data_IF_646035066207
#
_entry.id   IF_646035066207
#
_cell.length_a   1.000
_cell.length_b   1.000
_cell.length_c   1.000
_cell.angle_alpha   90.00
_cell.angle_beta   90.00
_cell.angle_gamma   90.00
#
_symmetry.space_group_name_H-M   'P 1'
#
loop_
_entity.id
_entity.type
_entity.pdbx_description
1 polymer ?
#
# COMPACT_ATOMS: atom_id res chain seq x y z
N UNK A 1 51.58 -30.46 -11.09
CA UNK A 1 51.41 -29.72 -9.75
C UNK A 1 50.05 -30.15 -9.13
N UNK A 2 49.85 -30.50 -8.02
CA UNK A 2 49.07 -31.09 -7.24
C UNK A 2 48.00 -30.12 -6.78
N UNK A 3 46.80 -30.39 -7.37
CA UNK A 3 45.51 -29.84 -6.66
C UNK A 3 44.99 -30.24 -4.75
N UNK A 4 45.02 -29.04 -4.28
CA UNK A 4 44.61 -28.83 -2.79
C UNK A 4 43.43 -29.01 -2.45
N UNK A 5 42.69 -30.06 -2.06
CA UNK A 5 41.00 -30.18 -2.06
C UNK A 5 40.54 -29.15 -1.17
N UNK A 6 40.13 -27.96 -1.32
CA UNK A 6 39.65 -26.78 -0.67
C UNK A 6 38.09 -26.91 -0.35
N UNK A 7 38.15 -28.27 0.74
CA UNK A 7 37.07 -28.44 1.06
C UNK A 7 36.13 -27.28 1.90
N UNK A 8 37.07 -26.47 2.49
CA UNK A 8 36.22 -25.86 3.71
C UNK A 8 35.79 -24.52 2.71
N UNK A 9 36.29 -24.41 1.85
CA UNK A 9 36.00 -23.06 0.77
C UNK A 9 34.83 -23.17 -0.31
N UNK A 10 34.43 -24.44 -0.17
CA UNK A 10 33.32 -24.99 -1.15
C UNK A 10 32.40 -24.91 -0.22
N UNK A 11 32.56 -25.31 1.12
CA UNK A 11 31.33 -25.21 2.25
C UNK A 11 30.48 -24.01 2.49
N UNK A 12 31.68 -23.09 3.05
CA UNK A 12 31.03 -21.63 3.15
C UNK A 12 30.46 -21.09 1.67
N UNK A 13 30.49 -21.37 0.32
CA UNK A 13 29.87 -21.21 -0.59
C UNK A 13 28.39 -21.76 -0.57
N UNK A 14 28.63 -23.17 -0.23
CA UNK A 14 27.24 -23.96 0.10
C UNK A 14 25.89 -23.15 1.08
N UNK A 15 26.53 -22.21 1.60
CA UNK A 15 25.35 -21.43 2.84
C UNK A 15 24.47 -21.09 1.72
N UNK A 16 23.57 -21.15 1.64
CA UNK A 16 22.33 -20.28 0.64
C UNK A 16 22.46 -19.17 1.59
N UNK A 17 22.32 -17.70 1.14
CA UNK A 17 22.07 -17.12 2.03
C UNK A 17 20.62 -16.91 1.73
N UNK A 18 19.90 -16.91 3.45
CA UNK A 18 18.22 -16.29 3.47
C UNK A 18 18.03 -15.45 2.96
N UNK A 19 17.06 -15.22 1.66
CA UNK A 19 16.81 -14.67 1.40
C UNK A 19 15.35 -14.07 2.18
N UNK A 20 15.82 -13.05 3.15
CA UNK A 20 14.47 -12.82 3.55
C UNK A 20 13.80 -12.18 3.07
N UNK A 21 12.32 -12.64 2.56
CA UNK A 21 11.18 -12.80 1.64
C UNK A 21 10.56 -11.62 2.68
N UNK A 22 11.17 -10.30 2.25
CA UNK A 22 10.36 -9.31 2.86
C UNK A 22 8.96 -9.51 2.71
N UNK A 23 7.88 -9.46 3.95
CA UNK A 23 6.69 -9.87 3.71
C UNK A 23 6.58 -8.15 3.34
N UNK A 24 6.48 -7.51 2.35
CA UNK A 24 6.10 -6.11 1.63
C UNK A 24 4.31 -6.46 2.17
N UNK A 25 3.71 -6.72 3.41
CA UNK A 25 2.49 -6.10 3.75
C UNK A 25 2.85 -4.58 3.34
N UNK A 26 2.08 -4.36 1.65
CA UNK A 26 1.36 -2.70 1.27
C UNK A 26 0.44 -2.51 1.71
N UNK A 27 1.01 -1.71 2.56
CA UNK A 27 0.04 -0.75 3.34
C UNK A 27 -0.04 0.04 2.69
N UNK A 28 -1.67 0.03 2.21
CA UNK A 28 -2.14 1.04 1.16
C UNK A 28 -2.21 2.21 1.78
N UNK A 29 -1.54 3.49 1.56
CA UNK A 29 -1.50 4.69 2.15
C UNK A 29 -2.48 5.37 1.43
N UNK A 30 -3.04 6.18 2.30
CA UNK A 30 -3.87 7.13 1.52
C UNK A 30 -3.26 8.16 0.71
N UNK A 31 -3.77 8.25 -0.38
CA UNK A 31 -3.27 9.44 -1.33
C UNK A 31 -4.15 10.44 -1.60
N UNK A 32 -3.18 11.68 -1.47
CA UNK A 32 -4.33 13.32 -1.76
C UNK A 32 -4.89 13.12 -3.04
N UNK A 33 -6.52 13.40 -3.23
CA UNK A 33 -6.45 13.27 -4.61
C UNK A 33 -7.45 14.74 -5.01
N UNK A 34 -7.25 15.43 -5.87
CA UNK A 34 -7.51 17.00 -6.01
C UNK A 34 -8.57 16.58 -7.54
N UNK A 35 -9.87 16.48 -7.94
CA UNK A 35 -10.51 16.52 -8.66
C UNK A 35 -11.26 18.07 -8.74
N UNK A 36 -11.90 18.32 -9.83
CA UNK A 36 -12.71 19.75 -10.14
C UNK A 36 -14.21 19.09 -9.75
N UNK A 37 -15.05 19.71 -9.20
CA UNK A 37 -16.27 19.73 -8.95
C UNK A 37 -17.19 21.29 -9.63
N UNK A 38 -18.35 21.20 -10.14
CA UNK A 38 -18.58 22.09 -10.24
C UNK A 38 -19.66 22.73 -8.52
N UNK A 39 -19.44 24.15 -8.29
CA UNK A 39 -19.82 24.70 -7.12
C UNK A 39 -21.08 23.85 -6.51
N UNK A 40 -22.12 23.53 -7.30
CA UNK A 40 -23.79 22.99 -7.03
C UNK A 40 -23.25 21.70 -6.57
N UNK A 41 -22.26 20.97 -7.35
CA UNK A 41 -22.16 19.65 -6.64
C UNK A 41 -21.37 19.49 -5.41
N UNK A 42 -19.93 20.19 -5.12
CA UNK A 42 -20.16 20.42 -4.42
C UNK A 42 -21.26 20.61 -2.44
N UNK A 43 -21.57 21.33 -3.21
CA UNK A 43 -22.66 21.90 -2.04
C UNK A 43 -23.54 20.60 -1.62
N UNK A 44 -24.43 19.74 -2.34
CA UNK A 44 -25.09 18.59 -2.57
C UNK A 44 -24.21 17.48 -1.76
N UNK A 45 -22.63 17.11 -2.68
CA UNK A 45 -21.74 16.86 -1.35
C UNK A 45 -21.50 16.65 -0.03
N UNK A 46 -21.13 18.62 0.04
CA UNK A 46 -21.35 18.67 1.26
C UNK A 46 -22.79 18.57 2.50
N UNK A 47 -23.51 18.49 1.98
CA UNK A 47 -24.93 18.23 2.42
C UNK A 47 -25.33 16.87 2.99
N UNK A 48 -24.79 15.75 1.49
CA UNK A 48 -25.33 14.69 2.15
C UNK A 48 -23.89 13.69 2.73
N UNK A 49 -23.09 14.35 3.07
CA UNK A 49 -21.92 13.75 4.09
C UNK A 49 -22.39 14.82 5.44
N UNK A 50 -22.74 15.50 5.81
CA UNK A 50 -23.45 16.22 7.03
C UNK A 50 -25.27 15.40 7.42
N UNK A 51 -25.38 14.87 6.34
CA UNK A 51 -27.11 14.52 6.61
C UNK A 51 -26.90 13.14 6.96
N UNK A 52 -25.68 12.41 6.35
CA UNK A 52 -25.43 10.80 7.00
C UNK A 52 -24.27 10.76 8.07
N UNK A 53 -24.17 11.74 8.95
CA UNK A 53 -23.00 12.01 9.65
C UNK A 53 -21.79 11.61 9.45
N UNK A 54 -21.22 12.20 8.51
CA UNK A 54 -19.91 11.80 8.37
C UNK A 54 -18.93 13.22 8.24
N UNK A 55 -17.74 12.67 9.03
CA UNK A 55 -16.93 13.73 9.59
C UNK A 55 -16.47 14.82 8.23
N UNK A 56 -16.35 14.18 7.49
CA UNK A 56 -15.88 14.48 5.82
C UNK A 56 -16.43 13.85 4.57
N UNK A 57 -16.49 15.05 3.52
CA UNK A 57 -16.47 14.59 2.77
C UNK A 57 -15.93 13.56 1.87
N UNK A 58 -14.51 13.30 2.17
CA UNK A 58 -14.06 11.99 1.58
C UNK A 58 -13.94 10.71 2.88
N UNK A 59 -14.74 11.10 3.49
CA UNK A 59 -15.11 9.92 4.76
C UNK A 59 -16.55 9.11 4.10
N UNK A 60 -17.28 10.21 3.08
CA UNK A 60 -18.33 9.45 2.37
C UNK A 60 -18.17 8.77 1.21
N UNK A 61 -17.07 9.72 0.42
CA UNK A 61 -16.70 8.98 -0.83
C UNK A 61 -15.81 7.60 0.02
N UNK A 62 -15.11 7.54 0.54
CA UNK A 62 -14.23 6.74 0.61
C UNK A 62 -15.17 5.16 1.33
N UNK A 63 -16.45 5.32 1.96
CA UNK A 63 -17.49 4.33 2.40
C UNK A 63 -18.58 4.09 1.12
N UNK A 64 -19.23 4.92 0.28
CA UNK A 64 -19.92 4.84 -1.19
C UNK A 64 -18.65 3.87 -1.86
N UNK A 65 -16.86 4.22 -2.13
CA UNK A 65 -16.35 3.44 -2.97
C UNK A 65 -16.17 1.50 -2.41
N UNK A 66 -15.89 1.68 -1.04
CA UNK A 66 -15.71 0.44 -0.27
C UNK A 66 -17.66 -0.54 -0.80
N UNK A 67 -18.30 0.02 -0.47
CA UNK A 67 -19.62 -0.02 -0.58
C UNK A 67 -20.39 -0.64 -2.66
N UNK A 68 -19.48 -0.43 -3.28
CA UNK A 68 -19.54 -0.22 -4.74
C UNK A 68 -19.71 -1.91 -5.52
#
# INVERSE_FOLDING_TARGET
MAFEPKQNEIRQALTKPEIKTTNVAVHETKKQYQFMLTPTHREKLRQASKERGYRSDSALLADLIENL
#
